data_IF_437825938024
#
_entry.id   IF_437825938024
#
_cell.length_a   1.000
_cell.length_b   1.000
_cell.length_c   1.000
_cell.angle_alpha   90.00
_cell.angle_beta   90.00
_cell.angle_gamma   90.00
#
_symmetry.space_group_name_H-M   'P 1'
#
loop_
_entity.id
_entity.type
_entity.pdbx_description
1 polymer ?
#
# COMPACT_ATOMS: atom_id res chain seq x y z
N UNK A 1 -40.87 -22.50 -60.97
CA UNK A 1 -41.03 -23.62 -60.23
C UNK A 1 -40.85 -24.34 -59.78
N UNK A 2 -40.21 -24.03 -57.99
CA UNK A 2 -40.79 -23.83 -56.96
C UNK A 2 -40.05 -23.92 -55.78
N UNK A 3 -40.31 -22.60 -55.10
CA UNK A 3 -40.03 -22.37 -53.79
C UNK A 3 -40.63 -23.17 -52.48
N UNK A 4 -39.76 -23.20 -51.18
CA UNK A 4 -39.77 -23.74 -50.18
C UNK A 4 -38.41 -24.28 -49.78
N UNK A 5 -37.88 -24.12 -48.91
CA UNK A 5 -37.97 -23.83 -47.41
C UNK A 5 -37.30 -23.10 -47.03
N UNK A 6 -37.16 -21.66 -46.56
CA UNK A 6 -36.23 -21.00 -45.30
C UNK A 6 -36.34 -21.85 -43.89
N UNK A 7 -35.77 -20.78 -43.12
CA UNK A 7 -35.61 -21.75 -41.52
C UNK A 7 -35.03 -22.86 -41.01
N UNK A 8 -33.76 -23.42 -41.44
CA UNK A 8 -33.60 -24.77 -40.13
C UNK A 8 -32.48 -24.41 -39.83
N UNK A 9 -32.06 -23.61 -38.93
CA UNK A 9 -30.59 -24.00 -37.92
C UNK A 9 -29.10 -23.19 -37.81
N UNK A 10 -29.71 -21.66 -37.96
CA UNK A 10 -29.17 -20.93 -37.57
C UNK A 10 -28.55 -20.91 -36.27
N UNK A 11 -27.92 -22.20 -35.87
CA UNK A 11 -27.14 -22.69 -34.44
C UNK A 11 -26.13 -23.47 -34.41
N UNK A 12 -24.83 -23.14 -34.92
CA UNK A 12 -23.36 -23.83 -34.54
C UNK A 12 -22.67 -22.90 -34.42
N UNK A 13 -22.04 -22.41 -32.87
CA UNK A 13 -21.13 -22.41 -32.17
C UNK A 13 -20.21 -21.15 -32.49
N UNK A 14 -20.90 -19.89 -32.11
CA UNK A 14 -20.30 -18.84 -31.29
C UNK A 14 -19.75 -19.10 -30.01
N UNK A 15 -18.50 -20.16 -30.36
CA UNK A 15 -17.64 -20.39 -28.77
C UNK A 15 -16.57 -20.48 -28.63
N UNK A 16 -15.84 -19.51 -29.21
CA UNK A 16 -14.47 -19.01 -29.06
C UNK A 16 -14.00 -18.25 -27.98
N UNK A 17 -13.27 -18.90 -26.92
CA UNK A 17 -12.70 -18.53 -25.60
C UNK A 17 -12.85 -16.91 -25.61
N UNK A 18 -13.54 -17.00 -24.87
CA UNK A 18 -13.34 -16.57 -22.82
C UNK A 18 -12.83 -17.30 -22.54
N UNK A 19 -11.70 -17.41 -22.64
CA UNK A 19 -10.31 -17.73 -21.70
C UNK A 19 -10.15 -16.29 -21.06
N UNK A 20 -11.15 -16.03 -19.50
CA UNK A 20 -10.97 -14.99 -19.15
C UNK A 20 -9.52 -15.21 -18.35
N UNK A 21 -8.59 -13.95 -18.40
CA UNK A 21 -7.19 -14.04 -17.95
C UNK A 21 -8.19 -13.48 -16.31
N UNK A 22 -8.11 -14.94 -15.71
CA UNK A 22 -8.14 -14.66 -13.98
C UNK A 22 -7.05 -14.64 -13.50
N UNK A 23 -6.12 -13.31 -13.39
CA UNK A 23 -5.41 -12.84 -12.56
C UNK A 23 -5.35 -13.20 -11.47
N UNK A 24 -4.71 -14.23 -10.49
CA UNK A 24 -4.72 -14.65 -9.08
C UNK A 24 -4.72 -12.79 -8.59
N UNK A 25 -5.88 -12.93 -8.01
CA UNK A 25 -6.30 -11.62 -7.02
C UNK A 25 -4.83 -11.42 -6.40
N UNK A 26 -4.29 -12.46 -5.81
CA UNK A 26 -3.34 -12.57 -4.89
C UNK A 26 -1.72 -11.94 -5.95
N UNK A 27 -1.80 -11.36 -7.02
CA UNK A 27 -0.98 -10.94 -7.92
C UNK A 27 -1.50 -9.07 -7.36
N UNK A 28 -2.65 -8.81 -7.81
CA UNK A 28 -3.05 -7.53 -7.78
C UNK A 28 -3.05 -7.29 -6.23
N UNK A 29 -2.56 -8.11 -5.15
CA UNK A 29 -2.68 -7.27 -3.84
C UNK A 29 -1.06 -7.34 -3.56
N UNK A 30 0.16 -7.52 -4.67
CA UNK A 30 0.80 -6.90 -3.94
C UNK A 30 0.86 -5.62 -4.27
N UNK A 31 0.52 -4.52 -3.26
CA UNK A 31 0.65 -3.70 -2.73
C UNK A 31 1.80 -4.04 -1.46
N UNK A 32 2.91 -3.56 -2.00
CA UNK A 32 4.36 -4.02 -1.33
C UNK A 32 4.32 -3.57 -0.16
N UNK A 33 4.91 -4.85 -0.11
CA UNK A 33 5.31 -5.54 1.79
C UNK A 33 5.76 -4.61 1.81
N UNK A 34 5.26 -3.14 3.13
CA UNK A 34 6.52 -1.93 3.51
C UNK A 34 6.32 -0.99 2.72
N UNK A 35 5.48 -0.33 2.08
CA UNK A 35 5.03 0.64 1.31
C UNK A 35 4.25 1.78 2.41
N UNK A 36 4.47 2.84 2.30
CA UNK A 36 4.43 3.94 3.20
C UNK A 36 2.53 4.05 3.48
N UNK A 37 2.01 4.19 4.30
CA UNK A 37 0.83 4.91 4.42
C UNK A 37 0.46 6.11 4.37
N UNK A 38 -0.06 6.60 3.23
CA UNK A 38 -0.31 8.02 3.24
C UNK A 38 -1.65 7.96 3.06
N UNK A 39 -2.43 9.37 3.83
CA UNK A 39 -3.65 9.36 3.86
C UNK A 39 -4.51 10.35 2.68
N UNK A 40 -5.01 9.78 2.16
CA UNK A 40 -5.59 10.90 1.18
C UNK A 40 -6.33 11.94 1.17
N UNK A 41 -5.57 13.06 1.22
CA UNK A 41 -5.82 14.31 1.96
C UNK A 41 -7.66 14.73 1.36
N UNK A 42 -8.42 15.77 2.14
CA UNK A 42 -9.07 15.97 1.64
C UNK A 42 -9.72 17.54 0.99
N UNK A 43 -10.42 17.94 0.30
CA UNK A 43 -10.75 19.57 0.01
C UNK A 43 -10.29 18.85 -1.28
N UNK A 44 -9.70 19.92 -2.15
CA UNK A 44 -9.47 20.23 -3.43
C UNK A 44 -7.98 19.83 -3.75
N UNK A 45 -7.02 19.76 -3.01
CA UNK A 45 -5.80 18.80 -3.44
C UNK A 45 -5.77 17.53 -3.78
N UNK A 46 -7.41 16.90 -2.88
CA UNK A 46 -7.58 15.42 -3.29
C UNK A 46 -7.84 15.28 -4.54
N UNK A 47 -8.21 16.43 -5.16
CA UNK A 47 -8.72 15.95 -6.82
C UNK A 47 -7.63 16.23 -7.80
N UNK A 48 -6.84 17.50 -7.43
CA UNK A 48 -5.73 16.94 -8.21
C UNK A 48 -5.17 15.99 -8.06
N UNK A 49 -4.55 15.41 -6.95
CA UNK A 49 -4.14 13.82 -7.01
C UNK A 49 -4.48 12.93 -8.26
N UNK A 50 -6.23 13.03 -7.49
CA UNK A 50 -6.75 11.61 -8.46
C UNK A 50 -6.42 12.46 -10.23
N UNK A 51 -7.08 13.73 -10.54
CA UNK A 51 -6.98 13.99 -11.94
C UNK A 51 -5.78 14.07 -12.16
N UNK A 52 -4.71 14.33 -11.91
CA UNK A 52 -3.05 14.42 -12.50
C UNK A 52 -2.48 13.60 -11.94
N UNK A 53 -2.38 12.66 -10.89
CA UNK A 53 -0.99 12.05 -10.39
C UNK A 53 -1.10 10.42 -10.46
N UNK A 54 -2.97 9.84 -10.36
CA UNK A 54 -2.74 8.70 -9.96
C UNK A 54 -3.19 8.06 -11.25
N UNK A 55 -3.45 8.35 -12.34
CA UNK A 55 -2.78 7.39 -14.02
C UNK A 55 -2.08 6.40 -13.57
N UNK A 56 -0.68 6.65 -13.18
CA UNK A 56 0.46 6.06 -13.10
C UNK A 56 0.66 5.12 -12.06
N UNK A 57 0.86 5.69 -11.17
CA UNK A 57 1.32 5.59 -9.85
C UNK A 57 0.30 5.42 -8.39
N UNK A 58 0.47 5.12 -7.16
CA UNK A 58 0.20 5.61 -6.43
C UNK A 58 0.46 7.02 -5.53
N UNK A 59 -0.19 7.09 -4.35
CA UNK A 59 -0.08 8.81 -3.51
C UNK A 59 1.16 8.27 -2.53
N UNK A 60 1.73 7.17 -2.40
CA UNK A 60 2.16 6.41 -1.23
C UNK A 60 3.83 6.80 -1.70
N UNK A 61 4.08 6.82 -2.77
CA UNK A 61 5.12 7.38 -3.42
C UNK A 61 6.06 8.57 -2.92
N UNK A 62 4.87 9.73 -2.23
CA UNK A 62 5.66 10.79 -1.72
C UNK A 62 6.04 10.85 -0.64
N UNK A 63 5.54 9.82 0.38
CA UNK A 63 6.14 9.61 1.64
C UNK A 63 8.16 8.95 1.40
N UNK A 64 8.40 8.77 0.34
CA UNK A 64 9.80 8.75 0.33
C UNK A 64 10.90 9.78 0.28
N UNK A 65 10.06 10.81 -0.11
CA UNK A 65 11.03 12.22 -0.23
C UNK A 65 10.73 13.54 1.49
N UNK A 66 11.89 13.76 1.37
CA UNK A 66 11.53 15.10 2.22
C UNK A 66 12.12 16.35 1.35
N UNK A 67 11.28 17.16 0.94
CA UNK A 67 11.96 18.04 -0.01
C UNK A 67 11.10 19.59 0.14
N UNK A 68 12.13 20.46 -0.28
CA UNK A 68 11.50 21.97 -0.19
C UNK A 68 10.98 22.03 -1.92
N UNK A 69 9.60 23.17 -1.43
CA UNK A 69 9.30 23.42 -2.77
C UNK A 69 9.70 23.26 -4.32
N UNK A 70 11.00 23.64 -4.30
CA UNK A 70 12.00 23.94 -5.54
C UNK A 70 12.14 22.37 -5.58
N UNK A 71 12.26 21.62 -4.96
CA UNK A 71 12.58 19.85 -5.23
C UNK A 71 11.58 19.17 -5.74
N UNK A 72 10.64 19.67 -5.00
CA UNK A 72 9.16 19.30 -5.34
C UNK A 72 8.58 19.62 -7.15
N UNK A 73 8.86 20.84 -7.24
CA UNK A 73 8.52 21.50 -8.35
C UNK A 73 9.14 20.43 -9.71
N UNK A 74 10.47 20.40 -8.93
CA UNK A 74 11.20 19.78 -10.22
C UNK A 74 10.76 18.54 -10.23
N UNK A 75 10.54 17.60 -9.69
CA UNK A 75 10.00 16.52 -9.57
C UNK A 75 8.36 16.29 -10.00
N UNK A 76 7.42 17.04 -10.02
CA UNK A 76 6.68 17.25 -10.76
C UNK A 76 6.69 17.36 -11.97
N UNK A 77 7.67 18.74 -12.89
CA UNK A 77 8.04 18.98 -14.05
C UNK A 77 8.85 17.44 -14.64
N UNK A 78 9.50 16.83 -14.18
CA UNK A 78 10.05 14.95 -14.25
C UNK A 78 8.79 14.39 -14.57
N UNK A 79 7.74 14.42 -13.91
CA UNK A 79 6.34 13.63 -14.61
C UNK A 79 5.94 13.88 -15.58
N UNK A 80 5.93 15.66 -15.76
CA UNK A 80 5.29 16.01 -17.01
C UNK A 80 6.25 15.86 -18.11
N UNK A 81 7.21 15.72 -18.09
CA UNK A 81 8.35 14.57 -19.26
C UNK A 81 7.60 13.69 -19.45
N UNK A 82 7.09 12.81 -18.42
CA UNK A 82 6.80 11.46 -18.95
C UNK A 82 5.18 11.06 -19.00
N UNK A 83 4.50 12.84 -19.16
CA UNK A 83 3.31 12.34 -19.91
C UNK A 83 2.05 12.56 -18.88
N UNK A 84 2.20 13.11 -17.72
CA UNK A 84 1.48 13.89 -16.47
C UNK A 84 1.13 15.28 -16.66
N UNK A 85 -0.31 15.17 -16.68
CA UNK A 85 -1.07 16.45 -17.13
C UNK A 85 -1.37 16.90 -15.78
N UNK A 86 -1.01 18.83 -15.50
CA UNK A 86 -1.43 19.52 -14.57
C UNK A 86 -1.05 20.86 -14.57
N UNK A 87 -2.57 21.67 -14.07
CA UNK A 87 -2.44 23.00 -14.61
C UNK A 87 -1.28 23.96 -13.61
N UNK A 88 -1.10 24.70 -13.68
CA UNK A 88 -0.87 25.73 -12.78
C UNK A 88 -1.01 26.19 -11.99
N UNK A 89 -2.17 26.33 -11.64
CA UNK A 89 -2.97 26.38 -10.43
C UNK A 89 -3.27 25.22 -9.89
N UNK A 90 -3.22 24.02 -10.60
CA UNK A 90 -3.53 22.84 -9.72
C UNK A 90 -1.80 22.54 -8.88
N UNK A 91 -0.75 22.55 -9.95
CA UNK A 91 0.33 22.67 -8.87
C UNK A 91 0.77 23.37 -8.08
N UNK A 92 0.35 24.31 -7.73
CA UNK A 92 0.59 25.22 -6.86
C UNK A 92 -0.43 24.55 -5.16
N UNK A 93 -1.17 24.21 -5.42
CA UNK A 93 -2.18 23.71 -5.01
C UNK A 93 -1.40 22.37 -4.46
N UNK A 94 -1.13 21.47 -5.13
CA UNK A 94 -0.11 20.50 -4.96
C UNK A 94 1.06 20.84 -4.12
N UNK A 95 1.61 21.99 -4.28
CA UNK A 95 3.30 21.77 -4.38
C UNK A 95 2.87 22.75 -2.42
N UNK A 96 2.06 23.34 -2.27
CA UNK A 96 1.74 23.97 -1.02
C UNK A 96 0.97 22.25 0.07
N UNK A 97 0.15 21.99 0.01
CA UNK A 97 0.23 20.23 0.83
C UNK A 97 1.57 19.57 0.36
N UNK A 98 2.36 19.22 -0.33
CA UNK A 98 3.76 17.96 -0.58
C UNK A 98 4.47 18.84 0.06
N UNK A 99 4.82 20.31 0.20
CA UNK A 99 5.71 20.90 1.43
C UNK A 99 5.00 20.59 2.80
N UNK A 100 3.86 20.94 3.13
CA UNK A 100 3.15 20.49 4.51
C UNK A 100 3.00 19.22 5.04
N UNK A 101 3.58 18.32 4.15
CA UNK A 101 3.44 16.92 4.49
C UNK A 101 4.96 16.36 4.28
N UNK A 102 5.65 16.69 3.52
CA UNK A 102 7.05 16.00 3.13
C UNK A 102 7.98 17.03 3.22
N UNK A 103 7.68 18.36 3.40
CA UNK A 103 8.76 19.27 4.11
C UNK A 103 10.10 18.75 4.10
N UNK A 104 11.05 19.70 3.85
CA UNK A 104 12.67 19.38 4.22
C UNK A 104 12.55 18.95 5.77
N UNK A 105 11.78 19.14 6.81
CA UNK A 105 11.89 18.96 8.34
C UNK A 105 11.09 17.56 8.39
N UNK A 106 10.19 17.04 7.44
CA UNK A 106 9.52 15.59 7.52
C UNK A 106 10.79 14.69 7.53
N UNK A 107 10.20 13.52 8.33
CA UNK A 107 11.42 12.01 8.26
C UNK A 107 10.43 11.40 6.98
N UNK A 108 11.54 11.15 5.79
CA UNK A 108 10.58 10.24 4.94
C UNK A 108 11.08 8.93 4.92
N UNK A 109 10.04 8.18 4.42
CA UNK A 109 10.05 6.47 4.31
C UNK A 109 11.01 6.25 4.03
N UNK A 110 11.89 4.83 4.87
CA UNK A 110 13.35 4.36 4.39
C UNK A 110 13.01 3.60 2.84
N UNK A 111 14.16 4.08 2.03
CA UNK A 111 14.23 3.29 0.75
C UNK A 111 15.01 2.09 0.67
N UNK A 112 14.37 1.33 1.62
CA UNK A 112 14.75 -0.19 1.65
C UNK A 112 14.71 -0.88 0.24
N UNK A 113 14.74 -1.54 -0.08
CA UNK A 113 14.74 -2.82 -1.10
C UNK A 113 13.60 -3.53 -0.10
N UNK A 114 12.30 -4.22 -1.35
CA UNK A 114 11.38 -4.49 -0.77
C UNK A 114 11.57 -6.41 -0.31
N UNK A 115 12.46 -6.63 -0.32
CA UNK A 115 13.19 -7.94 -0.12
C UNK A 115 14.01 -7.84 1.02
N UNK A 116 14.34 -6.90 1.81
CA UNK A 116 14.55 -6.80 3.02
C UNK A 116 13.26 -7.37 4.42
N UNK A 117 13.68 -7.94 5.43
CA UNK A 117 12.48 -7.76 6.42
C UNK A 117 12.19 -7.09 7.06
N UNK A 118 10.81 -6.51 7.15
CA UNK A 118 10.03 -4.91 7.46
C UNK A 118 10.74 -4.31 8.64
N UNK A 119 11.14 -5.50 9.78
CA UNK A 119 11.71 -5.34 10.86
C UNK A 119 12.82 -5.41 11.18
N UNK A 120 13.78 -5.33 10.20
CA UNK A 120 15.28 -6.14 10.01
C UNK A 120 16.05 -5.16 9.14
N UNK A 121 15.02 -4.38 8.61
CA UNK A 121 15.93 -3.30 8.51
C UNK A 121 16.12 -1.97 9.22
N UNK A 122 17.19 -1.84 9.39
CA UNK A 122 17.85 -0.73 10.20
C UNK A 122 18.84 -0.99 11.12
N UNK A 123 20.05 -1.19 11.18
CA UNK A 123 20.81 -1.24 12.47
C UNK A 123 20.22 0.08 13.26
N UNK A 124 20.21 -0.14 15.18
CA UNK A 124 20.30 0.25 16.09
C UNK A 124 19.13 0.86 16.84
N UNK A 125 18.18 1.50 16.19
CA UNK A 125 17.19 2.71 16.40
C UNK A 125 15.53 1.47 16.75
N UNK A 126 15.68 1.57 18.20
CA UNK A 126 13.87 0.96 18.47
C UNK A 126 12.96 1.87 18.12
N UNK A 127 13.30 3.40 17.66
CA UNK A 127 11.81 4.08 17.86
C UNK A 127 11.41 3.82 16.03
N UNK A 128 12.27 3.40 15.00
CA UNK A 128 12.39 3.31 13.57
C UNK A 128 12.03 1.83 13.81
N UNK A 129 12.33 0.87 14.67
CA UNK A 129 11.29 -0.32 14.25
C UNK A 129 10.42 -0.35 14.89
N UNK A 130 9.54 0.15 15.94
CA UNK A 130 8.67 0.33 16.74
C UNK A 130 7.61 1.25 15.92
N UNK A 131 7.76 1.91 15.20
CA UNK A 131 7.03 2.58 13.92
C UNK A 131 7.14 1.61 12.64
N UNK A 132 8.19 1.08 12.58
CA UNK A 132 7.62 -0.09 11.17
C UNK A 132 6.76 -1.58 11.70
N UNK A 133 6.81 -1.57 13.23
CA UNK A 133 5.93 -2.70 13.59
C UNK A 133 4.75 -2.43 13.83
N UNK A 134 4.50 -1.29 13.84
CA UNK A 134 3.24 -0.27 14.28
C UNK A 134 2.39 -0.41 12.62
N UNK A 135 3.15 0.04 11.63
CA UNK A 135 2.47 -0.10 10.33
C UNK A 135 2.40 -1.47 9.95
N UNK A 136 3.14 -2.70 10.20
CA UNK A 136 2.87 -3.92 9.84
C UNK A 136 1.08 -3.94 10.68
N UNK A 137 1.07 -3.78 12.09
CA UNK A 137 -0.27 -4.25 12.51
C UNK A 137 -1.02 -3.53 11.80
N UNK A 138 -0.96 -1.83 11.85
CA UNK A 138 -2.08 -1.05 10.77
C UNK A 138 -2.36 -1.83 9.30
N UNK A 139 -1.68 -2.32 8.76
CA UNK A 139 -1.60 -2.54 7.31
C UNK A 139 -2.01 -4.01 7.03
N UNK A 140 -1.19 -4.62 7.79
CA UNK A 140 -1.41 -6.36 7.71
C UNK A 140 -2.82 -6.78 8.22
N UNK A 141 -2.91 -6.95 9.79
CA UNK A 141 -3.13 -7.12 10.79
C UNK A 141 -5.32 -6.76 10.30
N UNK A 142 -5.46 -5.65 9.97
CA UNK A 142 -6.06 -5.28 9.36
C UNK A 142 -7.26 -5.71 8.71
N UNK A 143 -6.29 -6.45 7.69
CA UNK A 143 -6.98 -7.01 6.08
C UNK A 143 -7.92 -7.96 6.68
N UNK A 144 -8.03 -9.11 7.40
CA UNK A 144 -9.25 -10.13 7.85
C UNK A 144 -9.78 -9.58 8.85
N UNK A 145 -9.41 -8.64 10.26
CA UNK A 145 -10.28 -8.39 11.31
C UNK A 145 -9.80 -7.06 11.08
N UNK A 146 -10.46 -6.45 12.46
CA UNK A 146 -10.35 -5.13 13.36
C UNK A 146 -9.52 -5.35 14.46
N UNK A 147 -8.98 -4.09 14.28
CA UNK A 147 -7.66 -4.02 15.33
C UNK A 147 -7.88 -4.17 16.70
N UNK A 148 -9.25 -3.63 17.07
CA UNK A 148 -9.72 -4.05 18.54
C UNK A 148 -9.43 -4.97 19.36
N UNK A 149 -9.09 -6.26 18.55
CA UNK A 149 -8.73 -7.68 19.05
C UNK A 149 -7.39 -7.15 19.56
N UNK A 150 -6.23 -6.93 18.96
CA UNK A 150 -5.07 -6.65 19.05
C UNK A 150 -4.97 -5.80 20.23
N UNK A 151 -5.67 -4.87 20.37
CA UNK A 151 -5.30 -3.69 21.63
C UNK A 151 -6.65 -3.96 22.51
N UNK A 152 -7.51 -5.15 22.93
CA UNK A 152 -7.75 -5.58 24.00
C UNK A 152 -7.11 -6.53 24.68
N UNK A 153 -6.11 -7.35 23.63
CA UNK A 153 -5.35 -8.25 24.20
C UNK A 153 -4.15 -7.89 25.04
N UNK A 154 -3.74 -8.77 26.03
CA UNK A 154 -2.91 -8.42 27.20
C UNK A 154 -1.70 -9.92 27.03
N UNK A 155 -0.97 -10.11 26.17
CA UNK A 155 -0.20 -11.43 26.20
C UNK A 155 1.53 -10.91 26.67
N UNK A 156 1.66 -12.53 27.34
CA UNK A 156 3.80 -12.32 26.96
C UNK A 156 4.26 -12.04 25.49
N UNK A 157 5.20 -12.27 25.23
CA UNK A 157 5.99 -12.22 24.08
C UNK A 157 5.68 -13.63 23.63
N UNK A 158 5.76 -14.60 23.86
CA UNK A 158 5.96 -16.01 23.80
C UNK A 158 4.50 -16.25 23.12
N UNK A 159 3.68 -15.71 23.79
CA UNK A 159 1.70 -15.96 23.20
C UNK A 159 1.88 -14.89 22.17
N UNK A 160 1.98 -14.01 22.36
CA UNK A 160 2.33 -13.05 20.54
C UNK A 160 2.92 -13.88 19.51
N UNK A 161 4.01 -14.40 19.92
CA UNK A 161 4.77 -15.22 18.87
C UNK A 161 3.73 -16.29 18.10
N UNK A 162 2.78 -16.78 18.90
CA UNK A 162 2.53 -17.95 18.51
C UNK A 162 1.21 -17.92 17.94
N UNK A 163 0.54 -16.26 18.65
CA UNK A 163 -0.25 -15.82 17.52
C UNK A 163 -0.48 -15.05 16.55
N UNK A 164 0.88 -14.43 16.06
CA UNK A 164 1.59 -14.13 14.76
C UNK A 164 1.92 -15.02 14.01
N UNK A 165 2.42 -16.10 14.02
CA UNK A 165 2.93 -17.24 13.71
C UNK A 165 1.34 -17.94 13.17
N UNK A 166 0.32 -17.98 14.00
CA UNK A 166 -0.70 -18.48 13.54
C UNK A 166 -1.13 -17.50 12.62
N UNK A 167 -1.83 -16.48 12.59
CA UNK A 167 -1.71 -15.64 11.50
C UNK A 167 -1.14 -15.44 10.08
N UNK A 168 -0.25 -16.19 9.84
CA UNK A 168 0.71 -16.26 8.87
C UNK A 168 0.02 -17.26 8.29
N UNK A 169 0.25 -18.17 8.90
CA UNK A 169 -0.57 -19.75 8.71
C UNK A 169 -2.04 -19.70 8.24
N UNK A 170 -2.77 -18.45 8.35
CA UNK A 170 -4.21 -18.31 8.34
C UNK A 170 -3.90 -16.75 7.25
N UNK A 171 -2.58 -16.85 6.68
CA UNK A 171 -2.68 -16.17 5.53
C UNK A 171 -2.11 -14.51 5.61
N UNK A 172 -2.05 -14.47 6.49
CA UNK A 172 -1.24 -13.06 7.11
C UNK A 172 -0.21 -12.73 6.64
N UNK A 173 0.43 -11.60 5.73
CA UNK A 173 1.42 -11.46 4.97
C UNK A 173 2.80 -10.92 5.92
N UNK A 174 2.79 -11.50 6.53
CA UNK A 174 4.16 -11.26 7.82
C UNK A 174 5.51 -12.42 7.61
N UNK A 175 6.82 -11.80 7.08
CA UNK A 175 8.21 -12.74 7.21
C UNK A 175 7.67 -13.24 7.90
N UNK A 176 8.53 -14.61 8.08
CA UNK A 176 9.08 -15.41 9.12
C UNK A 176 10.08 -14.71 9.86
N UNK A 177 10.91 -13.88 9.48
CA UNK A 177 11.87 -12.84 10.07
C UNK A 177 11.45 -12.16 10.97
N UNK A 178 9.82 -11.48 10.48
CA UNK A 178 9.65 -10.49 11.13
C UNK A 178 8.75 -11.42 12.38
N UNK A 179 8.36 -12.22 12.93
CA UNK A 179 8.10 -12.86 13.99
C UNK A 179 8.31 -12.06 14.80
N UNK A 180 9.97 -12.65 15.29
CA UNK A 180 10.12 -12.50 16.51
C UNK A 180 10.61 -10.53 16.96
N UNK A 181 10.80 -9.98 16.10
CA UNK A 181 10.66 -8.38 16.67
C UNK A 181 8.94 -7.93 16.37
N UNK A 182 8.22 -8.59 15.73
CA UNK A 182 6.87 -8.11 15.61
C UNK A 182 6.10 -8.54 17.24
N UNK A 183 6.47 -9.93 17.70
CA UNK A 183 6.13 -10.55 18.76
C UNK A 183 6.93 -9.02 19.71
N UNK A 184 7.94 -9.18 20.11
CA UNK A 184 8.49 -8.29 21.16
C UNK A 184 7.61 -6.99 21.22
N UNK A 185 6.99 -6.23 19.69
CA UNK A 185 6.28 -4.98 19.76
C UNK A 185 5.39 -5.26 20.63
N UNK A 186 4.51 -6.25 19.93
CA UNK A 186 3.28 -5.99 20.60
C UNK A 186 3.15 -6.50 22.07
N UNK A 187 4.72 -7.24 22.97
CA UNK A 187 4.12 -7.74 24.03
C UNK A 187 4.67 -6.07 24.92
N UNK A 188 5.44 -5.33 24.47
CA UNK A 188 5.96 -4.38 24.59
C UNK A 188 4.91 -3.40 25.00
N UNK A 189 4.14 -3.27 23.56
CA UNK A 189 2.70 -2.33 23.49
C UNK A 189 1.52 -2.78 23.90
N UNK A 190 1.08 -4.16 23.97
CA UNK A 190 -0.16 -4.61 25.09
C UNK A 190 0.35 -5.54 25.97
N UNK A 191 1.08 -4.61 27.04
CA UNK A 191 1.71 -5.84 27.81
C UNK A 191 0.15 -6.38 29.15
N UNK A 192 0.43 -7.69 29.08
CA UNK A 192 0.19 -8.69 30.43
C UNK A 192 0.12 -7.89 31.81
N UNK A 193 -0.46 -7.73 32.27
CA UNK A 193 -0.27 -6.97 33.83
C UNK A 193 0.08 -8.47 34.57
#
# INVERSE_FOLDING_TARGET
>A
MKQRSEKAVLWFAIAVILAGSVMPVAAQNRRGRNRPIVELPKGTVRQVILNSCTACHGIDDYAYYAMDRTGWQKLIDSMKEKGAVISDDDRSILLDWLVSKFGPDSKPFPRTRAEDPILNFGGGDTAARDAAAKRVVESVCRTCHTLERIEVAKYTEDKWRDIVTEMRTKGAQIDAADVAPLAQYLAKTYVAN
#
